data_IF_212162537803
#
_entry.id   IF_212162537803
#
_cell.length_a   1.000
_cell.length_b   1.000
_cell.length_c   1.000
_cell.angle_alpha   90.00
_cell.angle_beta   90.00
_cell.angle_gamma   90.00
#
_symmetry.space_group_name_H-M   'P 1'
#
loop_
_entity.id
_entity.type
_entity.pdbx_description
1 polymer ?
#
# COMPACT_ATOMS: atom_id res chain seq x y z
N UNK A 1 11.90 26.02 -2.81
CA UNK A 1 12.13 25.95 -1.04
C UNK A 1 12.42 25.25 -0.49
N UNK A 2 13.75 25.53 0.55
CA UNK A 2 14.66 24.58 1.16
C UNK A 2 13.58 23.87 2.66
N UNK A 3 13.68 23.16 3.27
CA UNK A 3 13.48 22.97 4.48
C UNK A 3 14.50 22.59 5.51
N UNK A 4 14.45 22.61 6.92
CA UNK A 4 15.92 22.16 7.26
C UNK A 4 15.03 20.65 8.47
N UNK A 5 16.02 19.84 8.37
CA UNK A 5 16.09 18.73 9.32
C UNK A 5 17.11 18.19 9.31
N UNK A 6 17.79 17.69 10.57
CA UNK A 6 19.07 17.09 10.60
C UNK A 6 18.87 15.79 10.26
N UNK A 7 17.50 14.74 10.64
CA UNK A 7 17.51 13.54 9.93
C UNK A 7 17.22 13.50 8.30
N UNK A 8 16.81 14.18 7.66
CA UNK A 8 16.55 14.08 6.43
C UNK A 8 16.76 12.93 5.58
N UNK A 9 18.17 13.01 5.34
CA UNK A 9 19.11 11.75 4.82
C UNK A 9 18.60 10.63 5.42
N UNK A 10 18.34 10.09 6.67
CA UNK A 10 18.31 8.83 7.04
C UNK A 10 16.79 8.76 6.92
N UNK A 11 15.89 9.74 7.09
CA UNK A 11 14.60 9.04 6.48
C UNK A 11 14.42 9.24 4.94
N UNK A 12 14.84 9.73 4.10
CA UNK A 12 15.33 9.75 2.75
C UNK A 12 15.75 8.15 2.64
N UNK A 13 16.56 7.98 3.09
CA UNK A 13 17.14 6.66 2.42
C UNK A 13 16.03 5.45 3.35
N UNK A 14 15.62 5.05 4.25
CA UNK A 14 14.67 4.58 4.88
C UNK A 14 13.50 4.91 3.53
N UNK A 15 12.60 5.72 3.61
CA UNK A 15 12.02 5.54 2.16
C UNK A 15 12.34 5.04 1.19
N UNK A 16 13.35 5.46 0.20
CA UNK A 16 13.72 5.04 -0.78
C UNK A 16 14.09 3.81 -0.54
N UNK A 17 14.85 2.98 0.31
CA UNK A 17 15.14 1.57 0.48
C UNK A 17 13.84 0.95 0.24
N UNK A 18 12.94 1.03 1.09
CA UNK A 18 11.92 0.55 1.49
C UNK A 18 10.37 0.46 0.08
N UNK A 19 10.80 1.56 -0.47
CA UNK A 19 10.23 1.83 -1.83
C UNK A 19 10.45 0.81 -3.03
N UNK A 20 12.12 0.84 -2.80
CA UNK A 20 12.23 -0.11 -4.11
C UNK A 20 12.05 -1.53 -3.60
N UNK A 21 12.18 -2.05 -2.64
CA UNK A 21 12.09 -3.30 -1.82
C UNK A 21 10.80 -3.60 -2.32
N UNK A 22 9.60 -2.69 -2.05
CA UNK A 22 8.14 -2.82 -2.24
C UNK A 22 8.27 -2.96 -3.37
N UNK A 23 8.60 -1.97 -4.83
CA UNK A 23 8.44 -2.49 -5.78
C UNK A 23 8.84 -3.93 -6.22
N UNK A 24 9.86 -4.22 -6.40
CA UNK A 24 10.58 -5.87 -6.18
C UNK A 24 9.23 -6.41 -5.78
N UNK A 25 9.23 -6.75 -4.41
CA UNK A 25 8.02 -7.47 -3.87
C UNK A 25 6.79 -7.57 -4.65
N UNK A 26 6.39 -6.08 -5.30
CA UNK A 26 4.77 -6.64 -5.52
C UNK A 26 5.15 -6.60 -7.08
N UNK A 27 6.17 -6.31 -7.86
CA UNK A 27 6.54 -7.11 -9.19
C UNK A 27 6.26 -8.56 -8.80
N UNK A 28 6.81 -9.40 -8.33
CA UNK A 28 7.29 -10.67 -7.63
C UNK A 28 5.37 -11.16 -7.68
N UNK A 29 4.26 -10.66 -6.84
CA UNK A 29 2.92 -10.45 -6.24
C UNK A 29 2.69 -10.59 -7.33
N UNK A 30 2.57 -9.54 -8.35
CA UNK A 30 2.05 -9.69 -9.29
C UNK A 30 2.19 -10.52 -10.83
N UNK A 31 3.21 -11.19 -10.70
CA UNK A 31 3.86 -12.42 -11.27
C UNK A 31 3.41 -13.27 -11.04
N UNK A 32 3.21 -13.59 -9.63
CA UNK A 32 2.96 -14.68 -9.31
C UNK A 32 0.99 -15.09 -8.84
N UNK A 33 0.37 -14.16 -8.90
CA UNK A 33 -1.28 -14.18 -9.27
C UNK A 33 -1.58 -13.60 -10.78
N UNK A 34 -0.79 -13.78 -11.42
CA UNK A 34 -1.12 -13.74 -12.91
C UNK A 34 -2.20 -12.75 -13.36
N UNK A 35 -2.56 -12.66 -14.20
CA UNK A 35 -3.53 -11.70 -15.19
C UNK A 35 -4.76 -11.46 -14.53
N UNK A 36 -4.84 -10.99 -13.29
CA UNK A 36 -6.43 -10.58 -12.72
C UNK A 36 -6.90 -8.98 -12.96
N UNK A 37 -7.82 -8.97 -14.14
CA UNK A 37 -8.44 -7.45 -14.09
C UNK A 37 -9.11 -7.00 -13.24
N UNK A 38 -9.49 -7.86 -12.45
CA UNK A 38 -9.92 -6.92 -10.94
C UNK A 38 -9.14 -6.23 -10.01
N UNK A 39 -7.75 -6.81 -9.99
CA UNK A 39 -6.68 -6.75 -9.09
C UNK A 39 -5.53 -5.84 -9.43
N UNK A 40 -5.92 -5.61 -11.18
CA UNK A 40 -5.00 -5.19 -11.80
C UNK A 40 -5.27 -3.12 -11.31
N UNK A 41 -5.59 -2.96 -11.62
CA UNK A 41 -6.03 -1.26 -10.95
C UNK A 41 -5.22 -1.11 -9.38
N UNK A 42 -5.88 -2.21 -8.08
CA UNK A 42 -4.82 -2.00 -7.59
C UNK A 42 -3.24 -2.31 -7.69
N UNK A 43 -2.98 -3.29 -7.96
CA UNK A 43 -1.60 -3.14 -8.52
C UNK A 43 -1.11 -1.83 -8.88
N UNK A 44 -1.60 -0.95 -10.07
CA UNK A 44 -1.19 -0.14 -10.80
C UNK A 44 -1.51 1.11 -9.64
N UNK A 45 -1.95 1.12 -8.88
CA UNK A 45 -1.85 2.28 -7.62
C UNK A 45 -1.03 2.22 -6.67
N UNK A 46 -0.57 1.00 -6.28
CA UNK A 46 0.13 0.61 -5.43
C UNK A 46 1.71 0.72 -6.03
N UNK A 47 1.97 0.50 -7.26
CA UNK A 47 2.92 0.80 -8.17
C UNK A 47 3.45 2.41 -8.07
N UNK A 48 2.47 3.32 -8.62
CA UNK A 48 2.38 4.09 -8.78
C UNK A 48 3.10 5.05 -7.37
N UNK A 49 2.29 4.86 -5.93
CA UNK A 49 2.30 4.97 -5.06
C UNK A 49 4.09 5.14 -4.46
N UNK A 50 4.32 3.58 -4.58
CA UNK A 50 5.84 3.17 -4.46
C UNK A 50 7.12 4.22 -5.31
N UNK A 51 6.59 4.27 -6.72
CA UNK A 51 7.38 5.32 -7.16
C UNK A 51 7.28 6.74 -6.41
N UNK A 52 5.80 7.12 -6.82
CA UNK A 52 5.85 8.27 -6.23
C UNK A 52 6.68 8.77 -4.54
N UNK A 53 6.99 7.34 -3.77
CA UNK A 53 7.84 7.38 -2.97
C UNK A 53 9.11 7.63 -2.72
N UNK A 54 9.76 6.83 -4.16
CA UNK A 54 10.99 7.16 -4.76
C UNK A 54 11.48 8.57 -4.98
N UNK A 55 10.97 8.97 -5.83
CA UNK A 55 10.35 11.04 -6.03
C UNK A 55 10.33 11.61 -5.40
N UNK A 56 9.83 11.32 -3.89
CA UNK A 56 9.53 11.92 -2.32
C UNK A 56 10.60 11.99 -1.91
N UNK A 57 11.35 10.91 -1.82
CA UNK A 57 11.92 10.61 -1.12
C UNK A 57 13.88 11.04 -1.96
N UNK A 58 13.75 11.46 -2.97
CA UNK A 58 14.77 12.23 -3.74
C UNK A 58 14.87 13.42 -3.33
N UNK A 59 13.74 13.92 -3.37
CA UNK A 59 13.76 15.54 -3.24
C UNK A 59 13.80 16.05 -1.71
N UNK A 60 13.26 14.67 -0.99
CA UNK A 60 13.60 14.74 0.71
C UNK A 60 14.67 15.07 0.69
N UNK A 61 15.54 14.04 0.48
CA UNK A 61 17.01 14.18 0.23
C UNK A 61 17.76 15.07 -0.15
N UNK A 62 17.13 16.12 -1.27
CA UNK A 62 17.91 17.48 -1.04
C UNK A 62 17.31 18.54 -0.22
N UNK A 63 16.30 18.32 0.52
CA UNK A 63 16.22 19.18 1.66
C UNK A 63 14.93 19.87 1.13
N UNK A 64 14.50 20.18 0.10
CA UNK A 64 13.19 20.62 -0.73
C UNK A 64 11.77 20.22 -0.09
N UNK A 65 11.34 21.51 -0.30
CA UNK A 65 10.12 21.27 0.46
C UNK A 65 9.14 20.65 -0.37
N UNK A 66 8.97 20.57 -1.32
CA UNK A 66 7.98 19.63 -2.33
C UNK A 66 8.41 17.94 -2.03
N UNK A 67 9.83 17.52 -1.41
CA UNK A 67 10.17 16.15 -1.07
C UNK A 67 9.35 16.23 0.42
N UNK A 68 9.08 17.16 1.12
CA UNK A 68 8.54 17.19 2.79
C UNK A 68 7.08 16.81 2.59
N UNK A 69 6.18 17.94 1.46
CA UNK A 69 4.64 17.72 1.30
C UNK A 69 4.31 16.44 0.96
N UNK A 70 5.64 16.03 -0.11
CA UNK A 70 4.43 14.41 -0.85
C UNK A 70 5.26 13.26 0.43
N UNK A 71 6.16 13.44 1.36
CA UNK A 71 6.23 12.45 2.52
C UNK A 71 4.87 12.54 3.20
N UNK A 72 4.82 14.05 3.88
CA UNK A 72 3.73 14.14 4.62
C UNK A 72 1.98 13.26 3.80
N UNK A 73 2.01 13.43 2.64
CA UNK A 73 0.73 12.99 2.18
C UNK A 73 1.19 11.16 2.38
N UNK A 74 2.39 10.82 1.81
CA UNK A 74 2.38 9.20 1.20
C UNK A 74 2.43 8.65 2.95
N UNK A 75 3.21 9.77 4.26
CA UNK A 75 2.84 8.90 5.31
C UNK A 75 1.30 8.76 6.15
N UNK A 76 0.27 9.99 5.59
CA UNK A 76 -0.68 9.97 5.96
C UNK A 76 -1.40 8.59 5.13
N UNK A 77 -0.61 7.96 4.25
CA UNK A 77 -1.53 6.69 3.48
C UNK A 77 -1.54 5.32 4.26
N UNK A 78 -0.55 5.72 4.84
CA UNK A 78 0.28 4.38 6.29
C UNK A 78 0.34 2.92 5.04
N UNK A 79 0.17 3.32 4.13
CA UNK A 79 0.71 1.89 3.26
C UNK A 79 2.32 2.19 2.71
N UNK A 80 3.31 1.88 3.88
CA UNK A 80 4.53 1.47 3.62
C UNK A 80 4.56 -0.34 3.16
N UNK A 81 4.02 -0.72 1.84
CA UNK A 81 4.13 -1.41 1.09
C UNK A 81 5.15 -2.90 1.33
N UNK A 82 5.68 -3.53 3.01
CA UNK A 82 6.25 -4.42 2.42
C UNK A 82 5.39 -5.73 3.52
N UNK A 83 4.73 -5.13 4.62
CA UNK A 83 3.99 -6.03 5.33
C UNK A 83 2.96 -6.31 5.98
N UNK A 84 1.98 -4.90 5.89
CA UNK A 84 1.08 -4.64 6.44
C UNK A 84 -0.18 -3.46 5.72
N UNK A 85 -1.43 -3.98 5.17
CA UNK A 85 -2.11 -3.33 4.97
C UNK A 85 -2.90 -3.36 6.63
N UNK A 86 -2.93 -2.08 7.68
CA UNK A 86 -3.35 -2.11 8.81
C UNK A 86 -4.82 -2.80 9.30
N UNK A 87 -5.38 -3.06 8.00
CA UNK A 87 -6.50 -3.67 7.32
C UNK A 87 -6.52 -4.37 6.14
N UNK A 88 -5.54 -5.38 6.35
CA UNK A 88 -6.38 -6.70 5.28
C UNK A 88 -7.04 -7.21 4.88
N UNK A 89 -7.70 -6.59 3.87
CA UNK A 89 -9.16 -6.81 3.69
C UNK A 89 -8.62 -7.93 1.89
N UNK A 90 -8.43 -9.28 2.77
CA UNK A 90 -8.60 -10.58 1.66
C UNK A 90 -9.53 -10.96 1.26
N UNK A 91 -10.34 -11.05 -0.14
CA UNK A 91 -11.51 -11.13 -0.10
C UNK A 91 -11.12 -12.95 -1.44
N UNK A 92 -11.33 -13.92 -1.26
CA UNK A 92 -11.32 -15.33 -1.72
C UNK A 92 -12.43 -15.44 -2.14
N UNK A 93 -12.77 -15.05 -3.63
CA UNK A 93 -13.61 -15.37 -4.29
C UNK A 93 -13.77 -16.70 -5.02
N UNK A 94 -14.02 -18.07 -4.77
CA UNK A 94 -14.13 -19.19 -5.42
C UNK A 94 -15.59 -19.33 -6.14
N UNK A 95 -15.65 -19.35 -7.20
CA UNK A 95 -16.08 -19.79 -8.15
C UNK A 95 -15.99 -21.25 -8.48
N UNK A 96 -17.14 -22.58 -8.26
CA UNK A 96 -16.81 -23.82 -8.30
C UNK A 96 -17.99 -24.01 -9.34
N UNK A 97 -17.59 -24.99 -10.76
CA UNK A 97 -18.69 -25.13 -11.17
C UNK A 97 -18.16 -26.92 -11.43
N UNK A 98 -18.87 -27.96 -10.95
CA UNK A 98 -18.78 -28.85 -10.76
C UNK A 98 -19.92 -29.89 -11.36
N UNK A 99 -19.57 -31.26 -11.98
CA UNK A 99 -20.58 -32.07 -12.01
C UNK A 99 -20.72 -33.06 -11.11
N UNK A 100 -22.15 -33.04 -10.49
CA UNK A 100 -22.31 -34.50 -9.23
C UNK A 100 -23.38 -35.14 -9.83
N UNK A 101 -23.19 -36.14 -8.96
CA UNK A 101 -24.01 -37.83 -9.42
C UNK A 101 -24.77 -38.01 -8.00
N UNK A 102 -25.62 -37.89 -7.89
CA UNK A 102 -26.73 -38.60 -6.70
C UNK A 102 -26.95 -39.69 -7.09
N UNK A 103 -26.59 -40.80 -6.08
CA UNK A 103 -27.06 -42.14 -6.25
C UNK A 103 -27.86 -42.17 -5.40
N UNK A 104 -28.72 -42.35 -4.76
CA UNK A 104 -30.32 -43.13 -3.78
C UNK A 104 -30.63 -44.52 -4.02
N UNK A 105 -31.18 -45.02 -3.39
CA UNK A 105 -31.85 -46.22 -3.39
C UNK A 105 -33.15 -45.91 -4.41
N UNK A 106 -33.59 -45.48 -4.82
CA UNK A 106 -34.63 -44.69 -5.51
C UNK A 106 -34.69 -43.75 -6.55
N UNK A 107 -33.73 -43.13 -6.77
CA UNK A 107 -33.73 -42.12 -7.57
C UNK A 107 -32.20 -42.17 -8.32
N UNK A 108 -31.93 -41.71 -9.52
CA UNK A 108 -30.65 -40.93 -9.86
C UNK A 108 -31.04 -39.77 -10.65
N UNK A 109 -30.11 -38.76 -9.52
CA UNK A 109 -29.78 -37.68 -10.14
C UNK A 109 -28.36 -36.81 -10.96
N UNK A 110 -28.45 -36.21 -11.67
CA UNK A 110 -27.38 -35.83 -12.65
C UNK A 110 -27.48 -34.34 -12.65
N UNK A 111 -26.55 -33.72 -12.20
CA UNK A 111 -26.78 -31.88 -12.18
C UNK A 111 -25.71 -31.28 -12.16
N UNK A 112 -25.56 -29.88 -12.38
CA UNK A 112 -24.35 -29.33 -12.23
C UNK A 112 -24.65 -28.64 -10.62
N UNK A 113 -23.59 -28.75 -9.85
CA UNK A 113 -23.28 -27.78 -8.51
C UNK A 113 -22.33 -26.78 -8.48
N UNK A 114 -23.54 -25.53 -8.95
CA UNK A 114 -22.83 -23.99 -8.91
C UNK A 114 -22.26 -23.55 -7.60
N UNK A 115 -21.46 -23.76 -7.04
CA UNK A 115 -20.46 -22.78 -5.63
C UNK A 115 -20.57 -21.48 -6.10
N UNK A 116 -20.62 -20.38 -5.18
CA UNK A 116 -20.00 -19.11 -5.04
C UNK A 116 -19.62 -19.37 -3.44
N UNK A 117 -18.52 -19.37 -3.44
CA UNK A 117 -18.18 -19.21 -2.13
C UNK A 117 -16.88 -17.87 -1.71
N UNK A 118 -17.67 -17.25 -0.83
CA UNK A 118 -17.07 -15.81 -0.70
C UNK A 118 -16.74 -15.79 0.93
N UNK A 119 -14.99 -16.30 1.04
CA UNK A 119 -14.53 -16.09 2.19
C UNK A 119 -14.31 -14.73 2.18
N UNK A 120 -14.20 -13.46 3.37
CA UNK A 120 -13.75 -12.30 3.41
C UNK A 120 -13.32 -12.45 4.93
N UNK A 121 -11.91 -12.33 5.07
CA UNK A 121 -11.35 -12.28 6.13
C UNK A 121 -10.59 -10.75 5.77
N UNK A 122 -11.15 -9.98 7.20
CA UNK A 122 -11.22 -9.01 7.78
C UNK A 122 -9.97 -9.11 8.74
N UNK A 123 -8.88 -8.88 8.31
CA UNK A 123 -7.77 -9.10 9.53
C UNK A 123 -7.31 -7.69 10.06
N UNK A 124 -7.74 -7.15 10.88
CA UNK A 124 -7.04 -5.89 11.76
C UNK A 124 -6.08 -6.80 12.49
N UNK A 125 -5.12 -6.17 12.76
CA UNK A 125 -3.56 -6.47 13.13
C UNK A 125 -3.21 -8.12 13.28
N UNK A 126 -2.38 -7.89 11.97
CA UNK A 126 -2.22 -9.38 11.67
C UNK A 126 -1.12 -10.31 12.45
N UNK A 127 -1.40 -10.24 13.22
CA UNK A 127 -0.94 -11.21 14.83
C UNK A 127 0.48 -11.40 14.67
N UNK A 128 1.41 -10.12 13.83
CA UNK A 128 2.71 -10.04 13.87
C UNK A 128 2.84 -9.14 14.81
N UNK A 129 3.56 -9.07 15.81
CA UNK A 129 4.53 -7.77 16.86
C UNK A 129 5.19 -6.78 15.82
N UNK A 130 5.93 -7.68 14.70
CA UNK A 130 6.90 -6.80 13.91
C UNK A 130 5.91 -5.78 13.04
N UNK A 131 4.98 -6.05 12.65
CA UNK A 131 3.66 -5.20 12.22
C UNK A 131 3.92 -3.94 12.81
N UNK A 132 2.86 -4.29 13.76
CA UNK A 132 2.65 -2.87 15.26
C UNK A 132 3.93 -2.36 15.38
N UNK A 133 5.09 -2.38 15.41
CA UNK A 133 6.47 -2.06 14.93
C UNK A 133 6.27 -1.23 14.25
N UNK A 134 6.58 -1.20 13.04
CA UNK A 134 6.48 -0.74 11.55
C UNK A 134 5.56 0.55 11.61
N UNK A 135 4.24 -0.44 12.00
CA UNK A 135 3.49 0.94 11.96
C UNK A 135 3.49 2.09 12.90
N UNK A 136 3.93 1.91 14.05
CA UNK A 136 4.81 2.89 15.17
C UNK A 136 5.40 3.76 14.76
N UNK A 137 6.48 2.90 14.18
CA UNK A 137 7.49 4.02 13.06
C UNK A 137 7.42 4.38 11.64
N UNK A 138 6.33 4.32 11.34
CA UNK A 138 5.30 5.47 10.32
C UNK A 138 4.81 6.54 10.82
N UNK A 139 3.97 6.09 12.02
CA UNK A 139 2.98 6.89 12.88
C UNK A 139 4.40 8.22 13.81
N UNK A 140 5.48 7.57 13.84
CA UNK A 140 6.51 8.54 14.39
C UNK A 140 6.94 9.21 13.27
N UNK A 141 7.25 8.92 12.11
CA UNK A 141 7.56 9.83 10.95
C UNK A 141 6.18 10.39 10.71
N UNK A 142 5.46 10.33 10.77
CA UNK A 142 4.38 11.59 9.74
C UNK A 142 3.97 12.39 11.30
N UNK A 143 4.52 12.11 12.52
CA UNK A 143 4.42 13.32 13.54
C UNK A 143 5.43 13.95 13.75
N UNK A 144 6.66 13.69 12.73
CA UNK A 144 8.13 14.88 13.08
C UNK A 144 7.46 15.19 11.44
N UNK A 145 6.80 14.70 10.55
CA UNK A 145 7.05 15.38 9.51
C UNK A 145 5.74 16.93 9.37
N UNK A 146 4.59 16.11 9.76
CA UNK A 146 3.94 17.30 10.70
C UNK A 146 4.10 18.46 11.68
N UNK A 147 5.12 18.31 12.31
CA UNK A 147 5.83 18.84 13.09
C UNK A 147 6.74 19.82 12.20
N UNK A 148 7.48 19.44 11.55
CA UNK A 148 8.24 20.38 10.52
C UNK A 148 7.82 21.12 9.47
N UNK A 149 6.43 20.75 9.33
CA UNK A 149 5.18 21.31 8.68
C UNK A 149 4.89 22.97 9.21
N UNK A 150 4.53 22.68 10.51
CA UNK A 150 4.20 23.37 11.24
C UNK A 150 4.73 24.30 11.91
N UNK A 151 6.38 24.06 11.97
CA UNK A 151 7.34 24.59 12.07
C UNK A 151 8.25 25.73 11.62
N UNK A 152 8.11 24.95 10.14
CA UNK A 152 8.64 26.07 9.45
C UNK A 152 7.10 26.52 8.06
N UNK A 153 6.11 26.59 8.60
CA UNK A 153 5.76 27.45 7.88
C UNK A 153 4.96 26.96 6.29
N UNK A 154 5.36 25.59 6.04
CA UNK A 154 5.00 25.21 5.00
C UNK A 154 3.58 24.59 4.87
N UNK A 155 3.34 25.19 3.77
CA UNK A 155 1.51 24.99 3.93
C UNK A 155 1.24 23.40 2.85
N UNK A 156 0.42 22.87 3.42
CA UNK A 156 0.14 21.03 2.60
C UNK A 156 -1.03 21.00 1.80
N UNK A 157 -1.73 22.18 1.37
CA UNK A 157 -2.42 22.57 0.92
C UNK A 157 -3.01 21.54 -0.61
N UNK A 158 -3.86 20.72 -1.41
CA UNK A 158 -4.19 20.08 -2.64
C UNK A 158 -3.69 21.10 -3.67
N UNK A 159 -4.07 22.37 -3.72
CA UNK A 159 -3.46 23.54 -4.41
C UNK A 159 -1.77 23.09 -4.55
N UNK A 160 -1.06 22.86 -3.54
CA UNK A 160 0.37 23.02 -3.79
C UNK A 160 0.68 21.32 -3.83
N UNK A 161 -0.20 20.25 -3.31
CA UNK A 161 0.52 19.57 -4.05
C UNK A 161 0.13 19.17 -5.76
N UNK A 162 -1.24 19.52 -6.38
CA UNK A 162 -1.21 20.03 -7.61
C UNK A 162 0.04 21.04 -8.34
N UNK A 163 0.98 21.84 -7.84
CA UNK A 163 1.60 23.10 -8.74
C UNK A 163 2.75 21.85 -8.61
N UNK A 164 2.98 20.87 -7.75
CA UNK A 164 4.36 19.61 -7.62
C UNK A 164 4.13 19.14 -8.90
N UNK A 165 3.32 18.70 -9.58
CA UNK A 165 3.16 18.01 -10.98
C UNK A 165 3.09 18.69 -12.04
N UNK A 166 3.31 20.36 -12.24
CA UNK A 166 2.99 20.93 -13.01
C UNK A 166 4.54 21.58 -13.88
N UNK A 167 5.34 21.54 -12.64
CA UNK A 167 6.45 21.84 -13.43
C UNK A 167 7.12 20.71 -13.89
#
# INVERSE_FOLDING_TARGET
MKFIDPIHKLIALYYGIFAVLGLFLLAQSFYDQGFNFIALPFFCLLFAQLLLTIFAAYYYWQSDARGLILMYWISLSLVFIVFTPLIAYMSNIGVMFAPFIQLTNYASQLGFEFHISYKSNLRILNGNIWTLGINLIELGLFLHFRRLVKQQQISVNLKQLKSIFKD
#
